data_IF_005762528684
#
_entry.id   IF_005762528684
#
_cell.length_a   1.000
_cell.length_b   1.000
_cell.length_c   1.000
_cell.angle_alpha   90.00
_cell.angle_beta   90.00
_cell.angle_gamma   90.00
#
_symmetry.space_group_name_H-M   'P 1'
#
loop_
_entity.id
_entity.type
_entity.pdbx_description
1 polymer ?
#
# COMPACT_ATOMS: atom_id res chain seq x y z
N UNK A 1 24.31 -17.45 3.17
CA UNK A 1 24.69 -16.98 2.18
C UNK A 1 24.99 -15.70 2.30
N UNK A 2 26.75 -14.94 2.58
CA UNK A 2 26.72 -13.40 2.89
C UNK A 2 26.09 -12.67 1.95
N UNK A 3 25.72 -12.74 0.43
CA UNK A 3 25.85 -12.33 -0.39
C UNK A 3 23.88 -11.76 -0.51
N UNK A 4 23.18 -12.74 0.02
CA UNK A 4 21.97 -12.86 0.07
C UNK A 4 21.47 -11.72 1.31
N UNK A 5 20.59 -10.79 1.16
CA UNK A 5 20.15 -10.33 2.37
C UNK A 5 18.68 -10.69 2.65
N UNK A 6 17.87 -10.88 3.40
CA UNK A 6 16.58 -11.23 3.55
C UNK A 6 15.96 -10.12 4.58
N UNK A 7 14.87 -9.94 4.19
CA UNK A 7 14.33 -8.88 5.49
C UNK A 7 13.75 -9.50 6.65
N UNK A 8 14.56 -10.15 7.19
CA UNK A 8 14.83 -11.32 8.68
C UNK A 8 13.56 -10.75 9.86
N UNK A 9 13.95 -9.75 10.25
CA UNK A 9 13.12 -8.84 11.00
C UNK A 9 11.62 -8.71 10.83
N UNK A 10 11.49 -8.24 9.66
CA UNK A 10 9.77 -8.25 8.97
C UNK A 10 8.98 -9.69 8.68
N UNK A 11 9.92 -10.51 8.44
CA UNK A 11 9.52 -11.45 8.41
C UNK A 11 9.79 -12.46 9.51
N UNK A 12 9.93 -12.20 10.62
CA UNK A 12 9.66 -12.59 12.08
C UNK A 12 8.36 -11.83 12.68
N UNK A 13 8.52 -10.90 12.46
CA UNK A 13 7.32 -10.27 13.12
C UNK A 13 5.92 -10.75 12.19
N UNK A 14 6.00 -10.89 11.29
CA UNK A 14 5.04 -11.86 10.05
C UNK A 14 4.43 -13.22 10.71
N UNK A 15 5.89 -13.45 11.44
CA UNK A 15 5.72 -15.37 11.96
C UNK A 15 4.87 -15.41 13.11
N UNK A 16 5.23 -13.81 13.98
CA UNK A 16 5.17 -13.81 15.36
C UNK A 16 3.34 -13.37 15.57
N UNK A 17 2.73 -12.98 14.88
CA UNK A 17 1.36 -12.47 14.42
C UNK A 17 0.00 -13.93 14.84
N UNK A 18 0.49 -15.10 14.26
CA UNK A 18 0.19 -16.57 14.60
C UNK A 18 0.16 -16.76 15.93
N UNK A 19 1.49 -16.41 16.53
CA UNK A 19 1.56 -16.86 17.91
C UNK A 19 0.51 -16.32 18.97
N UNK A 20 0.19 -15.06 18.48
CA UNK A 20 -0.98 -13.83 18.77
C UNK A 20 -2.03 -14.62 18.67
N UNK A 21 -2.49 -14.76 17.50
CA UNK A 21 -3.55 -15.51 17.20
C UNK A 21 -4.33 -16.93 17.80
N UNK A 22 -3.18 -17.94 18.24
CA UNK A 22 -3.06 -18.89 19.10
C UNK A 22 -3.19 -18.68 20.58
N UNK A 23 -2.56 -17.42 21.36
CA UNK A 23 -2.94 -17.16 22.79
C UNK A 23 -4.30 -16.81 22.53
N UNK A 24 -4.59 -15.93 21.64
CA UNK A 24 -6.31 -15.79 21.32
C UNK A 24 -7.21 -16.84 21.37
N UNK A 25 -6.92 -17.88 20.99
CA UNK A 25 -7.93 -19.13 20.62
C UNK A 25 -7.75 -20.02 21.93
N UNK A 26 -6.22 -19.99 22.47
CA UNK A 26 -6.27 -20.22 24.11
C UNK A 26 -6.84 -19.40 25.02
N UNK A 27 -7.33 -18.90 24.98
CA UNK A 27 -8.03 -17.57 26.28
C UNK A 27 -9.37 -17.58 25.81
N UNK A 28 -9.69 -17.94 24.55
CA UNK A 28 -10.87 -18.48 23.98
C UNK A 28 -11.49 -19.77 24.81
N UNK A 29 -10.57 -20.69 24.41
CA UNK A 29 -11.10 -22.25 24.33
C UNK A 29 -11.35 -22.05 26.70
N UNK A 30 -9.88 -21.72 27.42
CA UNK A 30 -10.27 -21.81 28.57
C UNK A 30 -11.31 -21.42 28.82
N UNK A 31 -12.51 -20.62 28.55
CA UNK A 31 -13.55 -20.20 28.87
C UNK A 31 -14.89 -21.26 29.03
N UNK A 32 -14.46 -22.23 28.36
CA UNK A 32 -15.55 -22.81 27.79
C UNK A 32 -15.90 -24.25 28.94
N UNK A 33 -16.88 -24.36 28.84
CA UNK A 33 -17.24 -25.18 30.42
C UNK A 33 -16.98 -24.88 31.31
N UNK A 34 -16.57 -23.23 31.36
CA UNK A 34 -16.27 -23.34 32.97
C UNK A 34 -17.78 -23.55 33.94
N UNK A 35 -17.89 -23.81 35.53
CA UNK A 35 -18.93 -24.23 35.91
C UNK A 35 -19.44 -22.61 36.16
N UNK A 36 -20.43 -22.01 37.06
CA UNK A 36 -20.73 -21.29 37.60
C UNK A 36 -20.11 -21.44 39.51
N UNK A 37 -19.25 -20.37 39.47
CA UNK A 37 -18.39 -20.34 40.71
C UNK A 37 -17.30 -20.10 40.36
N UNK A 38 -16.16 -19.67 41.60
CA UNK A 38 -14.79 -20.21 41.33
C UNK A 38 -14.06 -21.24 40.60
N UNK A 39 -13.24 -20.71 39.60
CA UNK A 39 -12.55 -21.36 38.61
C UNK A 39 -11.46 -21.49 38.63
N UNK A 40 -10.56 -22.50 39.13
CA UNK A 40 -8.88 -22.29 39.03
C UNK A 40 -8.52 -22.45 37.68
N UNK A 41 -9.26 -23.29 37.20
CA UNK A 41 -8.97 -23.01 35.34
C UNK A 41 -7.85 -21.98 34.86
N UNK A 42 -8.72 -20.58 35.47
CA UNK A 42 -8.68 -18.78 35.06
C UNK A 42 -7.51 -18.74 35.62
N UNK A 43 -6.75 -19.53 36.16
CA UNK A 43 -5.01 -19.20 36.42
C UNK A 43 -3.99 -19.43 35.56
N UNK A 44 -4.57 -20.20 34.30
CA UNK A 44 -3.67 -20.75 33.40
C UNK A 44 -4.26 -19.23 31.69
N UNK A 45 -4.68 -18.61 32.12
CA UNK A 45 -5.03 -17.25 31.57
C UNK A 45 -3.64 -16.25 31.62
N UNK A 46 -2.87 -16.31 32.74
CA UNK A 46 -1.62 -15.57 32.68
C UNK A 46 -0.39 -15.92 31.55
N UNK A 47 -0.35 -16.84 31.04
CA UNK A 47 1.10 -16.81 30.25
C UNK A 47 0.60 -16.69 28.82
N UNK A 48 -0.33 -17.19 28.22
CA UNK A 48 -0.78 -16.21 26.83
C UNK A 48 -1.03 -14.94 26.81
N UNK A 49 -1.42 -14.04 28.13
CA UNK A 49 -1.64 -12.88 27.88
C UNK A 49 -0.20 -12.28 28.18
N UNK A 50 0.33 -12.63 29.46
CA UNK A 50 2.26 -12.69 29.22
C UNK A 50 3.15 -12.05 27.96
N UNK A 51 3.03 -13.30 27.30
CA UNK A 51 3.31 -13.98 26.55
C UNK A 51 3.32 -12.96 25.65
N UNK A 52 1.88 -12.13 25.04
CA UNK A 52 0.88 -11.80 23.52
C UNK A 52 1.41 -10.64 24.11
N UNK A 53 1.66 -9.74 25.22
CA UNK A 53 2.43 -8.39 25.79
C UNK A 53 3.84 -8.42 25.15
N UNK A 54 4.30 -8.94 25.62
CA UNK A 54 6.26 -9.55 25.32
C UNK A 54 6.28 -9.14 23.99
N UNK A 55 5.78 -10.12 23.26
CA UNK A 55 6.07 -10.41 21.72
C UNK A 55 5.01 -9.42 20.96
N UNK A 56 4.27 -8.64 20.96
CA UNK A 56 3.61 -7.42 20.57
C UNK A 56 4.81 -6.36 21.35
N UNK A 57 5.38 -5.93 22.18
CA UNK A 57 6.23 -5.05 22.36
C UNK A 57 7.23 -4.73 21.84
N UNK A 58 8.15 -6.12 21.41
CA UNK A 58 8.97 -6.23 20.95
C UNK A 58 9.19 -6.52 19.17
N UNK A 59 7.78 -6.99 18.75
CA UNK A 59 7.15 -6.83 17.50
C UNK A 59 6.89 -4.88 17.05
N UNK A 60 6.65 -4.39 17.97
CA UNK A 60 6.43 -2.59 17.77
C UNK A 60 8.06 -2.04 17.95
N UNK A 61 8.56 -2.40 18.70
CA UNK A 61 10.13 -1.92 18.81
C UNK A 61 10.90 -2.19 17.33
N UNK A 62 11.03 -3.55 17.24
CA UNK A 62 11.41 -4.18 15.60
C UNK A 62 11.30 -3.14 14.70
N UNK A 63 9.45 -2.77 14.75
CA UNK A 63 9.19 -2.17 13.53
C UNK A 63 9.47 -0.83 13.64
N UNK A 64 9.50 0.22 14.62
CA UNK A 64 9.50 1.53 15.04
C UNK A 64 11.02 1.40 14.09
N UNK A 65 12.29 0.55 14.87
CA UNK A 65 13.47 0.36 14.30
C UNK A 65 13.33 0.06 12.48
N UNK A 66 12.74 -0.62 12.17
CA UNK A 66 13.16 -0.71 10.37
C UNK A 66 11.90 1.11 9.96
N UNK A 67 11.05 1.31 10.21
CA UNK A 67 10.47 2.54 9.68
C UNK A 67 11.39 3.32 9.43
N UNK A 68 12.19 3.62 10.60
CA UNK A 68 13.25 4.57 10.85
C UNK A 68 14.38 4.80 10.38
N UNK A 69 14.94 2.99 10.18
CA UNK A 69 15.68 2.96 8.85
C UNK A 69 15.47 2.86 7.36
N UNK A 70 14.75 3.27 7.13
CA UNK A 70 13.98 2.78 5.93
C UNK A 70 14.65 3.84 5.01
N UNK A 71 15.10 3.38 3.86
CA UNK A 71 15.73 4.40 2.68
C UNK A 71 15.10 3.70 1.47
N UNK A 72 14.22 5.11 1.36
CA UNK A 72 13.53 4.84 -0.39
C UNK A 72 14.18 5.65 -1.53
N UNK A 73 14.21 4.58 -2.40
CA UNK A 73 15.20 4.69 -3.55
C UNK A 73 13.99 4.89 -4.86
N UNK A 74 13.73 6.71 -5.01
CA UNK A 74 13.02 6.70 -5.92
C UNK A 74 12.84 6.44 -6.95
N UNK A 75 14.42 6.94 -7.53
CA UNK A 75 15.03 6.26 -8.86
C UNK A 75 14.55 4.74 -9.45
N UNK A 76 14.78 4.06 -8.38
CA UNK A 76 14.64 2.63 -8.67
C UNK A 76 13.07 2.65 -8.78
N UNK A 77 12.27 2.98 -7.93
CA UNK A 77 10.86 2.97 -8.16
C UNK A 77 10.28 3.38 -8.97
N UNK A 78 10.70 4.57 -9.61
CA UNK A 78 10.00 5.55 -10.74
C UNK A 78 10.97 4.31 -11.90
N UNK A 79 11.36 3.89 -12.40
CA UNK A 79 12.64 2.87 -13.48
C UNK A 79 11.38 1.66 -13.08
N UNK A 80 11.24 1.26 -11.92
CA UNK A 80 9.93 -0.32 -12.18
C UNK A 80 8.67 0.02 -12.58
N UNK A 81 8.25 1.60 -12.23
CA UNK A 81 7.08 2.04 -13.25
C UNK A 81 6.87 1.92 -14.65
N UNK A 82 8.01 2.27 -14.87
CA UNK A 82 8.42 2.17 -16.43
C UNK A 82 8.22 1.11 -17.44
N UNK A 83 8.61 0.26 -16.42
CA UNK A 83 8.33 -1.52 -16.94
C UNK A 83 6.82 -1.89 -17.04
N UNK A 84 6.29 -2.66 -18.03
CA UNK A 84 4.78 -3.15 -17.99
C UNK A 84 3.89 -2.56 -18.35
N UNK A 85 4.11 -0.99 -18.75
CA UNK A 85 2.74 -0.20 -18.99
C UNK A 85 1.64 0.38 -17.92
N UNK A 86 1.83 0.56 -16.58
CA UNK A 86 1.07 0.76 -16.03
C UNK A 86 0.30 1.73 -15.80
N UNK A 87 -0.17 2.48 -16.75
CA UNK A 87 -1.15 3.90 -17.03
C UNK A 87 -1.53 3.14 -18.81
N UNK A 88 -1.47 1.94 -19.27
CA UNK A 88 -2.55 1.12 -19.74
C UNK A 88 -3.98 1.33 -19.92
N UNK A 89 -4.57 1.12 -18.46
CA UNK A 89 -5.65 1.24 -18.39
C UNK A 89 -5.90 3.09 -18.16
N UNK A 90 -5.31 3.68 -18.10
CA UNK A 90 -5.55 5.08 -18.29
C UNK A 90 -5.67 5.93 -19.50
N UNK A 91 -5.06 5.26 -20.68
CA UNK A 91 -4.91 5.21 -22.27
C UNK A 91 -6.52 4.54 -22.51
N UNK A 92 -7.44 3.34 -21.67
CA UNK A 92 -8.49 2.67 -22.24
C UNK A 92 -9.10 3.93 -21.74
N UNK A 93 -9.24 4.19 -20.76
CA UNK A 93 -10.11 5.00 -20.29
C UNK A 93 -9.89 6.24 -20.78
N UNK A 94 -9.06 6.91 -21.61
CA UNK A 94 -8.97 8.16 -22.12
C UNK A 94 -9.97 8.01 -23.83
N UNK A 95 -9.34 7.33 -24.48
CA UNK A 95 -10.12 6.76 -25.67
C UNK A 95 -11.89 6.47 -25.65
N UNK A 96 -12.26 6.06 -24.10
CA UNK A 96 -14.21 6.10 -23.76
C UNK A 96 -14.23 6.87 -23.92
N UNK A 97 -14.01 7.97 -22.38
CA UNK A 97 -14.32 9.36 -22.10
C UNK A 97 -14.61 10.12 -22.90
N UNK A 98 -13.11 10.93 -23.70
CA UNK A 98 -13.03 11.44 -24.62
C UNK A 98 -13.29 11.45 -25.84
N UNK A 99 -12.88 10.47 -26.51
CA UNK A 99 -13.21 10.21 -27.77
C UNK A 99 -14.50 9.16 -28.20
N UNK A 100 -15.26 8.85 -26.82
CA UNK A 100 -16.29 8.02 -27.44
C UNK A 100 -16.55 6.87 -27.91
N UNK A 101 -14.81 6.48 -27.83
CA UNK A 101 -15.05 5.07 -28.18
C UNK A 101 -15.70 3.83 -27.13
N UNK A 102 -16.45 2.95 -28.06
CA UNK A 102 -16.86 1.25 -26.67
C UNK A 102 -15.57 0.97 -25.93
N UNK A 103 -15.53 0.57 -24.77
CA UNK A 103 -14.77 0.30 -24.54
C UNK A 103 -14.42 -1.21 -24.32
N UNK A 104 -14.97 -1.77 -25.52
CA UNK A 104 -14.12 -3.34 -25.99
C UNK A 104 -13.10 -2.39 -27.29
N UNK A 105 -13.26 -1.91 -28.02
CA UNK A 105 -12.57 -1.06 -29.10
C UNK A 105 -11.67 -0.68 -28.39
N UNK A 106 -11.71 0.33 -27.70
CA UNK A 106 -10.60 1.03 -26.37
C UNK A 106 -9.61 0.29 -26.28
N UNK A 107 -10.23 -0.79 -25.89
CA UNK A 107 -8.92 -2.44 -24.69
C UNK A 107 -8.42 -2.87 -25.95
N UNK A 108 -8.79 -2.57 -27.25
CA UNK A 108 -8.10 -3.68 -28.54
C UNK A 108 -6.93 -2.75 -29.01
N UNK A 109 -7.91 -0.94 -29.13
CA UNK A 109 -6.35 0.22 -29.45
C UNK A 109 -5.70 -0.18 -28.61
N UNK A 110 -5.79 0.23 -27.37
CA UNK A 110 -4.66 0.01 -26.27
C UNK A 110 -4.23 -0.89 -26.38
N UNK A 111 -4.28 -2.13 -26.25
CA UNK A 111 -3.41 -3.79 -26.59
C UNK A 111 -2.86 -3.45 -27.88
N UNK A 112 -2.73 -2.99 -29.34
CA UNK A 112 -2.42 -2.61 -30.32
C UNK A 112 -1.14 -1.35 -29.83
N UNK A 113 -1.19 -0.22 -29.01
CA UNK A 113 -0.57 0.33 -29.06
C UNK A 113 0.46 -0.16 -27.81
N UNK A 114 -0.25 -1.13 -26.94
CA UNK A 114 1.16 -2.17 -26.00
C UNK A 114 2.12 -2.45 -26.93
N UNK A 115 1.32 -3.42 -27.78
CA UNK A 115 2.10 -4.14 -28.73
C UNK A 115 2.93 -3.48 -29.69
N UNK A 116 2.63 -2.42 -30.33
CA UNK A 116 3.46 -1.51 -30.84
C UNK A 116 4.90 -0.78 -30.00
N UNK A 117 4.40 -0.07 -28.35
CA UNK A 117 5.56 0.27 -27.52
C UNK A 117 6.74 -1.03 -26.75
N UNK A 118 5.88 -2.01 -27.17
CA UNK A 118 6.80 -3.41 -26.87
C UNK A 118 7.88 -3.71 -28.46
N UNK A 119 7.52 -3.76 -29.18
CA UNK A 119 8.48 -3.47 -30.28
C UNK A 119 9.17 -2.49 -30.86
N UNK A 120 9.03 -1.37 -30.16
CA UNK A 120 9.98 -0.53 -29.96
C UNK A 120 11.11 -0.58 -28.67
N UNK A 121 10.61 -1.62 -27.88
CA UNK A 121 11.16 -1.37 -26.62
C UNK A 121 11.17 0.54 -25.67
N UNK A 122 10.15 0.68 -25.94
CA UNK A 122 9.59 2.02 -25.20
C UNK A 122 8.56 2.01 -24.55
N UNK A 123 8.94 2.72 -23.45
CA UNK A 123 7.06 2.92 -22.56
C UNK A 123 6.19 4.11 -23.40
N UNK A 124 4.58 3.83 -22.56
CA UNK A 124 4.02 4.15 -23.27
C UNK A 124 4.08 6.27 -23.41
N UNK A 125 4.58 6.84 -22.45
CA UNK A 125 5.08 8.49 -22.52
C UNK A 125 6.00 8.37 -23.16
N UNK A 126 6.72 7.20 -23.62
CA UNK A 126 8.02 7.88 -25.12
C UNK A 126 7.19 7.59 -26.46
N UNK A 127 6.14 6.92 -26.46
CA UNK A 127 5.19 7.20 -28.20
C UNK A 127 5.07 8.52 -28.69
N UNK A 128 5.51 8.43 -29.75
CA UNK A 128 5.16 9.88 -30.88
C UNK A 128 3.73 9.79 -30.76
N UNK A 129 3.06 10.82 -30.41
CA UNK A 129 1.95 11.17 -31.62
C UNK A 129 1.09 10.65 -32.87
N UNK A 130 2.26 10.76 -33.36
CA UNK A 130 2.29 10.19 -34.98
C UNK A 130 1.93 8.78 -34.94
N UNK A 131 2.94 8.11 -34.09
CA UNK A 131 2.70 6.47 -34.32
C UNK A 131 1.53 6.16 -33.54
N UNK A 132 0.91 6.84 -32.40
CA UNK A 132 -0.45 6.71 -32.10
C UNK A 132 -1.79 6.85 -33.01
N UNK A 133 -1.67 7.88 -33.63
CA UNK A 133 -2.69 8.41 -34.54
C UNK A 133 -2.79 7.37 -35.85
N UNK A 134 -1.57 6.95 -36.24
CA UNK A 134 -1.41 5.78 -37.32
C UNK A 134 -1.98 4.32 -36.60
N UNK A 135 -2.34 4.61 -35.34
CA UNK A 135 -3.11 3.23 -34.97
C UNK A 135 -4.73 3.21 -34.75
N UNK A 136 -4.84 4.73 -34.00
CA UNK A 136 -6.11 5.19 -34.10
C UNK A 136 -5.64 6.88 -34.29
N UNK A 137 -6.49 7.28 -35.82
CA UNK A 137 -6.77 8.58 -35.94
C UNK A 137 -7.08 9.89 -35.55
N UNK A 138 -8.44 9.32 -34.25
CA UNK A 138 -9.04 10.10 -33.51
C UNK A 138 -8.41 10.75 -32.04
N UNK A 139 -6.72 10.19 -32.16
CA UNK A 139 -6.01 10.40 -31.09
C UNK A 139 -5.28 11.79 -31.27
N UNK A 140 -6.03 12.24 -30.16
CA UNK A 140 -5.41 13.92 -29.77
C UNK A 140 -4.37 13.97 -29.12
N UNK A 141 -3.38 15.10 -28.68
CA UNK A 141 -2.27 15.43 -28.37
C UNK A 141 -2.74 15.55 -26.58
N UNK A 142 -3.83 15.92 -25.78
CA UNK A 142 -4.05 15.32 -24.88
C UNK A 142 -3.91 14.26 -24.25
N UNK A 143 -3.92 13.42 -25.05
CA UNK A 143 -4.18 11.92 -24.41
C UNK A 143 -2.68 11.26 -23.84
N UNK A 144 -1.45 12.14 -24.16
CA UNK A 144 0.32 12.22 -23.51
C UNK A 144 0.32 12.84 -22.04
N UNK A 145 -0.78 13.55 -22.06
CA UNK A 145 -0.90 14.21 -20.22
C UNK A 145 -1.75 13.13 -19.81
N UNK A 146 -2.80 12.13 -20.29
CA UNK A 146 -3.49 11.02 -19.66
C UNK A 146 -2.63 10.13 -19.37
N UNK A 147 -1.90 9.67 -20.00
CA UNK A 147 -0.86 8.24 -20.06
C UNK A 147 0.04 8.46 -19.24
N UNK A 148 0.34 9.78 -18.51
CA UNK A 148 1.61 10.10 -17.75
C UNK A 148 1.74 9.53 -16.12
N UNK A 149 2.76 8.82 -15.89
CA UNK A 149 2.46 8.39 -14.58
C UNK A 149 2.20 9.20 -13.48
N UNK A 150 2.31 10.38 -13.86
CA UNK A 150 2.07 11.63 -12.75
C UNK A 150 0.65 12.01 -12.58
N UNK A 151 -0.14 12.15 -14.07
CA UNK A 151 -1.87 12.20 -13.96
C UNK A 151 -1.92 11.28 -14.01
N UNK A 152 -1.59 9.78 -13.34
CA UNK A 152 -2.13 8.84 -13.35
C UNK A 152 -2.25 9.22 -12.08
N UNK A 153 -1.25 9.64 -11.14
CA UNK A 153 -1.46 9.61 -9.73
C UNK A 153 -2.33 10.44 -9.14
N UNK A 154 -2.72 11.80 -9.70
CA UNK A 154 -3.00 13.30 -9.15
C UNK A 154 -4.89 12.71 -9.95
N UNK A 155 -5.17 12.05 -10.37
CA UNK A 155 -6.65 11.69 -10.96
C UNK A 155 -6.96 10.60 -9.77
N UNK A 156 -6.40 9.66 -9.30
CA UNK A 156 -6.36 8.89 -7.86
C UNK A 156 -7.23 10.21 -6.45
N UNK A 157 -8.13 10.03 -6.09
CA UNK A 157 -8.48 11.42 -5.86
C UNK A 157 -10.22 10.82 -5.09
N UNK A 158 -10.17 9.27 -5.06
CA UNK A 158 -11.45 8.88 -4.33
C UNK A 158 -10.66 8.35 -3.13
N UNK A 159 -11.65 8.35 -1.88
CA UNK A 159 -11.68 7.71 -0.76
C UNK A 159 -10.32 7.08 -0.53
N UNK A 160 -9.50 7.28 0.23
CA UNK A 160 -7.89 6.55 0.18
C UNK A 160 -7.10 6.70 -1.31
N UNK A 161 -7.31 7.33 -2.02
CA UNK A 161 -6.90 7.28 -3.26
C UNK A 161 -5.18 7.76 -3.10
N UNK A 162 -4.45 7.71 -4.09
CA UNK A 162 -2.95 7.96 -3.59
C UNK A 162 -2.41 9.27 -4.10
N UNK A 163 -3.37 9.74 -4.71
CA UNK A 163 -2.68 11.88 -4.76
C UNK A 163 -2.09 12.47 -3.79
N UNK A 164 -1.28 13.38 -4.22
CA UNK A 164 -0.68 13.56 -2.81
C UNK A 164 -0.98 14.61 -2.28
N UNK A 165 -2.56 15.41 -2.75
CA UNK A 165 -3.35 16.09 -1.66
C UNK A 165 -4.42 15.20 -0.92
N UNK A 166 -4.73 14.16 -1.65
CA UNK A 166 -4.88 13.17 -0.29
C UNK A 166 -4.18 12.05 0.77
N UNK A 167 -3.15 11.87 0.10
CA UNK A 167 -1.58 11.80 1.08
C UNK A 167 -1.56 12.51 2.27
N UNK A 168 -0.90 13.95 1.74
CA UNK A 168 -1.28 14.86 2.97
C UNK A 168 -1.96 15.34 3.74
N UNK A 169 -3.39 15.14 3.23
CA UNK A 169 -4.56 14.85 4.06
C UNK A 169 -4.11 14.11 5.28
N UNK A 170 -4.28 12.66 4.78
CA UNK A 170 -3.61 11.85 5.52
C UNK A 170 -2.86 11.95 6.66
N UNK A 171 -1.85 12.26 6.32
CA UNK A 171 -0.75 12.23 7.21
C UNK A 171 -0.98 13.62 7.58
N UNK A 172 -1.75 14.41 7.93
CA UNK A 172 -1.89 15.49 8.57
C UNK A 172 -3.20 15.05 9.86
N UNK A 173 -3.97 14.20 8.86
CA UNK A 173 -4.84 13.71 10.03
C UNK A 173 -4.22 12.90 11.33
N UNK A 174 -3.55 11.94 10.43
CA UNK A 174 -2.64 10.75 11.27
C UNK A 174 -1.63 11.33 12.50
N UNK A 175 -1.09 12.83 11.76
CA UNK A 175 -0.35 13.59 13.10
C UNK A 175 -1.55 14.14 14.11
N UNK A 176 -2.43 14.52 13.90
CA UNK A 176 -3.13 15.13 14.76
C UNK A 176 -3.93 14.03 15.92
N UNK A 177 -4.43 13.04 15.40
CA UNK A 177 -4.83 11.71 15.95
C UNK A 177 -3.61 10.93 16.93
N UNK A 178 -2.69 10.74 16.60
CA UNK A 178 -1.57 9.59 16.90
C UNK A 178 -0.61 11.07 18.18
N UNK A 179 -0.29 11.86 17.28
CA UNK A 179 0.73 12.73 18.21
C UNK A 179 0.28 13.83 18.78
N UNK A 180 -0.57 14.44 18.96
CA UNK A 180 -1.43 15.22 19.26
C UNK A 180 -1.69 14.61 21.23
N UNK A 181 -2.28 13.35 20.89
CA UNK A 181 -2.48 12.87 22.09
C UNK A 181 -1.82 12.42 23.38
N UNK A 182 -0.18 12.25 22.47
CA UNK A 182 1.20 12.63 23.46
C UNK A 182 1.48 13.52 24.19
N UNK A 183 1.39 14.33 23.68
CA UNK A 183 1.30 15.99 24.11
C UNK A 183 0.07 16.35 25.02
N UNK A 184 -0.82 16.18 25.49
CA UNK A 184 -1.78 16.21 26.21
C UNK A 184 -1.77 15.00 27.70
N UNK A 185 -0.97 14.26 27.39
CA UNK A 185 -0.88 13.09 28.31
C UNK A 185 0.06 13.62 28.93
N UNK A 186 1.73 14.00 28.75
CA UNK A 186 3.24 14.67 29.85
C UNK A 186 2.34 16.04 30.35
N UNK A 187 1.76 16.95 29.83
CA UNK A 187 0.99 17.65 30.55
C UNK A 187 0.34 17.59 31.31
N UNK A 188 0.07 16.48 31.65
CA UNK A 188 -1.13 16.01 32.81
C UNK A 188 -0.22 15.63 33.65
N UNK A 189 1.24 15.52 34.10
CA UNK A 189 2.12 14.79 34.89
C UNK A 189 2.80 15.55 35.43
N UNK A 190 2.99 17.14 34.66
CA UNK A 190 3.96 18.15 35.21
C UNK A 190 3.13 18.95 36.10
N UNK A 191 1.60 18.78 36.93
CA UNK A 191 1.21 19.30 37.64
C UNK A 191 0.72 19.01 38.77
N UNK A 192 1.70 18.00 39.51
CA UNK A 192 0.59 17.17 40.41
C UNK A 192 2.43 16.74 41.34
#
# INVERSE_FOLDING_TARGET
MPQKRNPDAAELIRGKSNRLVGNLVNLTTLLKGLPLAYSKDLQEDKEPVFDSSENVKNCLSNMIGIIKSLKINKNKMLKALQKGFPTATDLADYLVTYLNIPFRDAHKITGKIILFAEKKNCSLDEILLEDLRFIEPKIDSNIMKSISINSSILKKTSFGGTSPRLVLKAISEAKRRFLCLLYTSDAADEVA
#
